data_IF_298079665310
#
_entry.id   IF_298079665310
#
_cell.length_a   1.000
_cell.length_b   1.000
_cell.length_c   1.000
_cell.angle_alpha   90.00
_cell.angle_beta   90.00
_cell.angle_gamma   90.00
#
_symmetry.space_group_name_H-M   'P 1'
#
loop_
_entity.id
_entity.type
_entity.pdbx_description
1 polymer ?
#
# COMPACT_ATOMS: atom_id res chain seq x y z
N UNK A 1 8.89 -15.91 48.11
CA UNK A 1 8.51 -17.17 48.99
C UNK A 1 7.34 -16.63 50.12
N UNK A 2 6.00 -16.14 50.15
CA UNK A 2 5.73 -15.56 51.54
C UNK A 2 5.48 -17.02 52.30
N UNK A 3 5.67 -17.24 53.44
CA UNK A 3 5.13 -18.20 54.39
C UNK A 3 3.96 -18.07 54.68
N UNK A 4 2.85 -19.30 54.60
CA UNK A 4 1.76 -18.92 55.63
C UNK A 4 2.01 -18.99 56.77
N UNK A 5 1.41 -17.71 57.13
CA UNK A 5 1.51 -17.53 58.85
C UNK A 5 0.75 -18.35 59.59
N UNK A 6 0.69 -19.05 60.50
CA UNK A 6 0.31 -20.10 61.48
C UNK A 6 -1.16 -19.06 62.59
N UNK A 7 -1.83 -20.08 63.13
CA UNK A 7 -2.89 -19.36 63.57
C UNK A 7 -2.53 -18.54 64.89
N UNK A 8 -1.15 -18.78 65.87
CA UNK A 8 -0.98 -18.19 66.62
C UNK A 8 0.36 -16.75 66.05
N UNK A 9 0.50 -16.61 65.06
CA UNK A 9 1.09 -15.82 64.71
C UNK A 9 1.05 -14.14 65.69
N UNK A 10 2.05 -13.71 66.14
CA UNK A 10 2.33 -12.47 66.85
C UNK A 10 2.03 -11.37 65.82
N UNK A 11 1.61 -10.33 66.35
CA UNK A 11 1.45 -8.71 65.66
C UNK A 11 2.53 -8.49 65.35
N UNK A 12 3.18 -8.85 65.14
CA UNK A 12 4.42 -8.59 64.86
C UNK A 12 5.11 -9.25 63.45
N UNK A 13 5.13 -10.65 63.27
CA UNK A 13 5.10 -11.17 62.33
C UNK A 13 4.05 -11.01 61.16
N UNK A 14 2.70 -10.86 61.92
CA UNK A 14 1.34 -9.99 61.00
C UNK A 14 2.22 -8.89 60.42
N UNK A 15 2.94 -7.86 60.74
CA UNK A 15 3.25 -6.58 60.12
C UNK A 15 4.38 -7.22 58.94
N UNK A 16 5.54 -7.94 59.41
CA UNK A 16 6.32 -8.06 58.60
C UNK A 16 5.88 -8.95 57.44
N UNK A 17 4.82 -9.82 57.77
CA UNK A 17 4.24 -10.93 56.56
C UNK A 17 3.70 -9.50 55.30
N UNK A 18 3.06 -8.64 55.94
CA UNK A 18 1.93 -7.60 55.31
C UNK A 18 3.16 -6.51 54.42
N UNK A 19 4.54 -6.05 55.34
CA UNK A 19 5.16 -5.25 54.27
C UNK A 19 6.17 -6.30 53.07
N UNK A 20 5.97 -7.91 53.22
CA UNK A 20 6.89 -8.51 52.71
C UNK A 20 5.97 -8.88 50.95
N UNK A 21 4.59 -8.62 51.43
CA UNK A 21 3.32 -8.93 50.54
C UNK A 21 3.80 -7.27 49.74
N UNK A 22 3.82 -6.41 50.32
CA UNK A 22 3.70 -5.15 49.79
C UNK A 22 4.72 -4.69 48.88
N UNK A 23 6.51 -5.59 49.44
CA UNK A 23 7.02 -4.97 48.44
C UNK A 23 6.98 -6.23 46.79
N UNK A 24 6.80 -7.48 47.58
CA UNK A 24 6.31 -8.15 46.10
C UNK A 24 5.88 -7.77 45.12
N UNK A 25 4.17 -7.46 46.30
CA UNK A 25 3.54 -6.53 44.55
C UNK A 25 4.33 -5.13 44.11
N UNK A 26 4.83 -4.45 44.72
CA UNK A 26 5.69 -3.62 44.28
C UNK A 26 6.53 -3.90 43.18
N UNK A 27 7.78 -4.96 43.06
CA UNK A 27 8.45 -5.54 42.55
C UNK A 27 7.64 -6.48 41.24
N UNK A 28 6.28 -6.93 41.24
CA UNK A 28 5.42 -6.89 40.06
C UNK A 28 5.20 -5.86 39.22
N UNK A 29 4.84 -4.57 39.98
CA UNK A 29 4.27 -3.38 39.22
C UNK A 29 5.73 -2.86 38.64
N UNK A 30 6.67 -2.78 38.96
CA UNK A 30 8.02 -1.89 38.66
C UNK A 30 8.22 -3.04 37.29
N UNK A 31 8.64 -4.59 37.38
CA UNK A 31 8.77 -5.22 36.22
C UNK A 31 7.70 -5.71 35.06
N UNK A 32 6.30 -5.22 35.47
CA UNK A 32 5.44 -4.21 34.27
C UNK A 32 5.96 -2.96 33.47
N UNK A 33 6.07 -2.21 34.30
CA UNK A 33 6.83 -0.94 33.73
C UNK A 33 7.36 -1.04 33.17
N UNK A 34 8.72 -1.46 33.62
CA UNK A 34 10.16 -1.80 32.81
C UNK A 34 9.99 -2.66 31.65
N UNK A 35 9.33 -3.71 31.66
CA UNK A 35 8.96 -4.61 30.14
C UNK A 35 8.11 -3.62 29.25
N UNK A 36 7.12 -3.32 29.59
CA UNK A 36 6.27 -2.38 28.84
C UNK A 36 6.73 -1.09 28.53
N UNK A 37 7.15 -0.31 29.08
CA UNK A 37 7.98 0.77 28.81
C UNK A 37 6.97 1.67 28.71
N UNK A 38 6.83 3.04 28.82
CA UNK A 38 6.03 4.18 28.47
C UNK A 38 4.97 3.81 27.86
N UNK A 39 3.24 3.82 28.53
CA UNK A 39 3.22 4.52 29.76
C UNK A 39 2.99 4.04 30.80
N UNK A 40 3.50 2.74 31.43
CA UNK A 40 3.57 1.97 32.39
C UNK A 40 4.56 2.94 33.31
N UNK A 41 3.92 2.92 34.59
CA UNK A 41 4.67 3.53 35.81
C UNK A 41 5.06 2.31 37.07
N UNK A 42 6.00 2.16 37.96
CA UNK A 42 6.37 0.94 38.79
C UNK A 42 4.92 1.43 40.04
N UNK A 43 4.36 3.25 39.79
CA UNK A 43 3.77 3.68 40.86
C UNK A 43 2.65 3.42 40.60
N UNK A 44 1.71 3.01 39.07
CA UNK A 44 0.53 2.98 39.05
C UNK A 44 -0.38 2.02 39.82
N UNK A 45 -1.22 2.49 39.69
CA UNK A 45 -2.63 1.19 40.38
C UNK A 45 -2.78 0.35 39.40
N UNK A 46 -2.58 -0.92 40.18
CA UNK A 46 -3.36 -2.08 39.17
C UNK A 46 -4.81 -2.21 38.04
N UNK A 47 -5.68 -1.27 38.33
CA UNK A 47 -6.38 -0.89 37.81
C UNK A 47 -6.72 0.10 36.67
N UNK A 48 -5.11 1.26 37.18
CA UNK A 48 -4.97 1.94 35.85
C UNK A 48 -3.96 1.34 34.86
N UNK A 49 -2.73 -0.01 35.12
CA UNK A 49 -2.07 -0.78 34.58
C UNK A 49 -3.20 -1.17 33.40
N UNK A 50 -4.29 -2.00 33.69
CA UNK A 50 -5.25 -2.49 33.02
C UNK A 50 -6.16 -2.04 32.50
N UNK A 51 -6.41 -0.15 32.31
CA UNK A 51 -6.40 0.59 31.62
C UNK A 51 -5.87 0.96 30.59
N UNK A 52 -4.51 1.27 30.89
CA UNK A 52 -3.40 1.52 30.12
C UNK A 52 -3.17 0.69 28.58
N UNK A 53 -3.53 -0.93 29.18
CA UNK A 53 -3.34 -1.82 28.72
C UNK A 53 -4.58 -2.04 27.80
N UNK A 54 -5.88 -1.62 27.90
CA UNK A 54 -7.08 -1.59 27.20
C UNK A 54 -6.50 -0.76 26.50
N UNK A 55 -6.31 0.42 26.25
CA UNK A 55 -5.93 1.65 25.48
C UNK A 55 -4.62 1.44 24.67
N UNK A 56 -4.13 0.70 24.87
CA UNK A 56 -2.49 0.37 23.70
C UNK A 56 -3.45 -0.86 22.42
N UNK A 57 -4.52 -1.91 23.43
CA UNK A 57 -4.74 -2.97 22.52
C UNK A 57 -5.73 -1.74 21.81
N UNK A 58 -6.57 -1.05 21.91
CA UNK A 58 -7.82 -0.60 21.46
C UNK A 58 -7.05 0.25 20.18
N UNK A 59 -5.88 1.58 20.26
CA UNK A 59 -4.91 2.00 19.44
C UNK A 59 -4.14 1.28 18.16
N UNK A 60 -4.19 -0.26 18.98
CA UNK A 60 -3.57 -0.91 18.20
C UNK A 60 -4.05 -1.49 16.71
N UNK A 61 -5.83 -1.89 17.48
CA UNK A 61 -7.00 -2.29 16.67
C UNK A 61 -7.22 -1.31 15.55
N UNK A 62 -7.23 -0.07 16.41
CA UNK A 62 -7.14 1.23 15.14
C UNK A 62 -6.46 1.37 14.07
N UNK A 63 -5.30 1.47 14.63
CA UNK A 63 -4.06 1.14 13.57
C UNK A 63 -3.87 0.31 12.77
N UNK A 64 -4.33 -0.78 12.64
CA UNK A 64 -4.68 -2.24 12.02
C UNK A 64 -6.09 -1.29 10.72
N UNK A 65 -6.92 -0.92 11.32
CA UNK A 65 -8.33 -0.54 10.67
C UNK A 65 -7.84 0.42 9.90
N UNK A 66 -7.05 1.72 10.13
CA UNK A 66 -6.28 2.08 9.35
C UNK A 66 -5.30 2.28 7.92
N UNK A 67 -5.03 0.66 8.06
CA UNK A 67 -4.34 0.37 7.39
C UNK A 67 -5.24 -0.83 6.20
N UNK A 68 -6.10 -0.45 6.56
CA UNK A 68 -7.35 -1.30 5.42
C UNK A 68 -7.21 -2.83 5.89
N UNK A 69 -6.47 -3.32 7.13
CA UNK A 69 -6.84 -4.52 7.91
C UNK A 69 -8.41 -4.64 8.78
N UNK A 70 -8.91 -5.01 9.01
CA UNK A 70 -10.57 -5.56 9.58
C UNK A 70 -9.36 -6.43 10.96
N UNK A 71 -10.00 -4.96 12.09
CA UNK A 71 -9.68 -5.18 13.29
C UNK A 71 -11.11 -4.67 13.97
N UNK A 72 -11.27 -5.36 15.47
CA UNK A 72 -11.60 -4.79 16.25
C UNK A 72 -11.22 -5.13 17.56
N UNK A 73 -11.56 -3.90 18.72
CA UNK A 73 -11.23 -3.47 19.77
C UNK A 73 -11.64 -4.44 20.91
N UNK A 74 -12.40 -5.60 20.90
CA UNK A 74 -13.10 -6.72 21.71
C UNK A 74 -11.76 -7.75 21.06
N UNK A 75 -10.96 -7.92 20.06
CA UNK A 75 -10.12 -8.50 19.87
C UNK A 75 -8.54 -9.22 20.96
N UNK A 76 -8.69 -10.15 21.52
CA UNK A 76 -7.53 -10.55 22.37
C UNK A 76 -6.20 -9.73 21.37
N UNK A 77 -5.09 -9.33 22.30
CA UNK A 77 -3.93 -8.86 21.86
C UNK A 77 -3.07 -10.10 20.69
N UNK A 78 -3.19 -11.22 20.96
CA UNK A 78 -2.20 -12.31 19.94
C UNK A 78 -3.31 -12.07 18.07
N UNK A 79 -4.61 -11.95 18.42
CA UNK A 79 -5.27 -11.64 17.27
C UNK A 79 -4.60 -10.71 16.67
N UNK A 80 -4.98 -9.42 16.99
CA UNK A 80 -4.73 -8.03 16.69
C UNK A 80 -2.93 -8.22 15.73
N UNK A 81 -1.85 -8.91 17.01
CA UNK A 81 -0.48 -9.21 16.14
C UNK A 81 -0.69 -10.40 14.98
N UNK A 82 -1.22 -11.37 15.04
CA UNK A 82 -1.42 -12.02 13.92
C UNK A 82 -2.05 -11.16 12.67
N UNK A 83 -2.72 -10.29 12.63
CA UNK A 83 -3.24 -9.81 11.63
C UNK A 83 -1.93 -8.48 10.84
N UNK A 84 -1.39 -8.26 11.61
CA UNK A 84 -0.17 -7.61 10.95
C UNK A 84 0.56 -8.26 9.41
N UNK A 85 0.64 -9.37 9.37
CA UNK A 85 1.17 -10.02 8.16
C UNK A 85 -0.22 -10.12 7.26
N UNK A 86 -1.65 -9.24 7.66
CA UNK A 86 -2.15 -8.93 6.71
C UNK A 86 -1.99 -7.65 6.01
N UNK A 87 -0.90 -6.88 6.39
CA UNK A 87 -0.69 -6.06 5.95
C UNK A 87 0.01 -5.64 4.78
N UNK A 88 -1.05 -5.27 3.50
CA UNK A 88 -0.02 -5.99 2.46
C UNK A 88 0.74 -4.57 2.09
N UNK A 89 1.81 -4.38 1.28
CA UNK A 89 2.78 -3.46 0.78
C UNK A 89 1.45 -2.95 -0.07
N UNK A 90 1.17 -1.21 -0.07
CA UNK A 90 -0.13 -0.44 -0.34
C UNK A 90 1.00 -0.32 -1.49
N UNK A 91 1.95 -0.10 -1.89
CA UNK A 91 2.64 -0.20 -3.23
C UNK A 91 3.51 -1.09 -4.05
N UNK A 92 3.01 -1.52 -5.14
CA UNK A 92 4.25 -2.06 -5.42
C UNK A 92 4.58 -0.92 -7.01
N UNK A 93 5.72 -1.65 -7.44
CA UNK A 93 6.33 -0.15 -8.21
C UNK A 93 6.86 -1.25 -9.04
N UNK A 94 7.34 -1.06 -10.48
CA UNK A 94 8.41 -1.88 -11.84
C UNK A 94 8.39 -0.48 -12.79
N UNK A 95 9.69 -0.19 -13.09
CA UNK A 95 10.43 0.32 -13.99
C UNK A 95 10.84 0.18 -15.44
N UNK A 96 11.42 0.90 -16.41
CA UNK A 96 12.34 0.44 -17.38
C UNK A 96 13.19 1.67 -17.44
N UNK A 97 14.04 1.19 -17.86
CA UNK A 97 15.08 1.89 -18.41
C UNK A 97 15.33 2.58 -19.26
N UNK A 98 15.55 3.80 -19.91
CA UNK A 98 15.03 4.72 -21.40
C UNK A 98 15.79 3.66 -22.65
N UNK A 99 14.84 2.31 -23.12
CA UNK A 99 15.41 1.51 -24.63
C UNK A 99 14.71 1.75 -25.34
N UNK A 100 15.54 1.90 -26.53
CA UNK A 100 15.04 1.62 -27.95
C UNK A 100 13.81 0.29 -28.29
N UNK A 101 13.06 0.21 -28.68
CA UNK A 101 12.14 -0.86 -28.66
C UNK A 101 10.96 -0.26 -30.33
N UNK A 102 10.99 -1.22 -30.75
CA UNK A 102 10.02 -1.50 -31.51
C UNK A 102 8.64 -1.86 -31.57
N UNK A 103 7.35 -0.82 -31.36
CA UNK A 103 6.20 -0.92 -31.18
C UNK A 103 5.13 -1.40 -32.55
N UNK A 104 3.97 -2.05 -32.20
CA UNK A 104 3.17 -2.60 -32.83
C UNK A 104 1.74 -1.85 -32.86
N UNK A 105 1.36 -1.65 -34.11
CA UNK A 105 -0.09 -1.55 -33.74
C UNK A 105 -1.20 -1.88 -33.15
N UNK A 106 -2.02 -1.50 -32.18
CA UNK A 106 -3.29 -1.78 -31.23
C UNK A 106 -4.07 -1.19 -31.21
N UNK A 107 -5.51 -1.74 -31.30
CA UNK A 107 -6.95 -0.82 -31.05
C UNK A 107 -7.28 -0.27 -29.59
N UNK A 108 -7.47 0.52 -29.78
CA UNK A 108 -7.80 1.37 -28.41
C UNK A 108 -9.28 2.08 -28.22
N UNK A 109 -10.56 1.45 -27.55
CA UNK A 109 -11.51 1.83 -27.58
C UNK A 109 -11.36 3.15 -26.36
N UNK A 110 -11.29 4.54 -26.42
CA UNK A 110 -11.13 5.69 -25.78
C UNK A 110 -12.37 6.11 -24.91
N UNK A 111 -12.18 6.50 -22.92
CA UNK A 111 -13.15 6.19 -22.04
C UNK A 111 -13.89 7.43 -22.90
N UNK A 112 -15.44 7.28 -22.74
CA UNK A 112 -16.68 7.80 -23.59
C UNK A 112 -16.75 7.65 -24.89
N UNK A 113 -16.21 6.68 -25.79
CA UNK A 113 -16.43 6.58 -26.80
C UNK A 113 -17.14 5.43 -27.40
N UNK A 114 -17.84 4.92 -28.41
CA UNK A 114 -18.37 3.70 -28.79
C UNK A 114 -17.72 2.95 -30.12
N UNK A 115 -16.76 3.39 -30.93
CA UNK A 115 -15.26 3.25 -31.75
C UNK A 115 -13.84 3.13 -31.47
N UNK A 116 -13.76 1.78 -31.78
CA UNK A 116 -12.08 1.73 -31.61
C UNK A 116 -10.83 3.01 -32.34
N UNK A 117 -10.08 3.17 -32.29
CA UNK A 117 -9.13 3.81 -32.79
C UNK A 117 -7.97 3.37 -32.72
N UNK A 118 -7.21 2.75 -34.37
CA UNK A 118 -5.88 2.17 -33.81
C UNK A 118 -4.68 3.30 -33.89
N UNK A 119 -3.58 2.73 -32.92
CA UNK A 119 -2.72 3.49 -32.41
C UNK A 119 -1.42 2.26 -32.40
N UNK A 120 -0.52 2.80 -32.07
CA UNK A 120 0.73 2.27 -31.69
C UNK A 120 1.10 2.21 -30.29
N UNK A 121 0.85 0.72 -29.61
CA UNK A 121 1.23 0.69 -27.90
C UNK A 121 2.55 -0.61 -27.39
N UNK A 122 2.67 0.58 -26.40
CA UNK A 122 3.65 -0.45 -25.59
C UNK A 122 3.25 -1.42 -24.68
N UNK A 123 3.28 -2.67 -24.73
CA UNK A 123 3.13 -3.75 -23.94
C UNK A 123 3.97 -4.38 -23.15
N UNK A 124 3.76 -4.49 -21.69
CA UNK A 124 4.03 -5.09 -20.67
C UNK A 124 3.69 -6.14 -20.26
N UNK A 125 4.51 -7.77 -20.35
CA UNK A 125 3.58 -8.48 -19.51
C UNK A 125 4.22 -9.30 -19.12
N UNK A 126 5.12 -8.87 -17.98
CA UNK A 126 5.87 -9.38 -17.44
C UNK A 126 6.46 -8.98 -16.11
N UNK A 127 5.26 -7.88 -15.63
CA UNK A 127 4.98 -7.61 -14.38
C UNK A 127 4.91 -8.66 -13.31
N UNK A 128 4.77 -8.24 -12.34
CA UNK A 128 4.67 -9.94 -10.69
C UNK A 128 3.15 -8.76 -10.53
N UNK A 129 2.39 -7.95 -10.86
CA UNK A 129 1.23 -7.62 -10.58
C UNK A 129 0.75 -6.69 -11.89
N UNK A 130 -1.07 -6.63 -11.75
CA UNK A 130 -1.26 -5.45 -12.20
C UNK A 130 -1.36 -4.16 -11.63
N UNK A 131 -0.89 -3.19 -12.58
CA UNK A 131 -0.42 -2.07 -12.12
C UNK A 131 -1.92 -1.20 -12.29
N UNK A 132 -2.08 0.12 -11.10
CA UNK A 132 -3.63 0.73 -11.31
C UNK A 132 -3.03 2.04 -12.17
N UNK A 133 -1.30 2.43 -12.15
CA UNK A 133 -1.08 3.69 -12.48
C UNK A 133 0.29 3.07 -13.59
N UNK A 134 0.19 4.04 -14.84
CA UNK A 134 1.48 4.34 -15.40
C UNK A 134 1.60 5.18 -16.03
N UNK A 135 2.90 5.73 -15.38
CA UNK A 135 3.80 6.72 -16.29
C UNK A 135 4.60 6.16 -17.35
N UNK A 136 4.75 6.89 -18.47
CA UNK A 136 5.96 6.57 -20.04
C UNK A 136 6.19 7.97 -20.64
N UNK A 137 7.50 8.04 -20.89
CA UNK A 137 8.10 8.79 -21.88
C UNK A 137 8.32 8.01 -22.88
N UNK A 138 7.97 8.37 -24.06
CA UNK A 138 8.80 7.77 -24.94
C UNK A 138 8.79 9.43 -25.85
N UNK A 139 10.10 8.77 -26.91
CA UNK A 139 11.17 9.96 -27.42
C UNK A 139 11.33 9.15 -28.99
N UNK A 140 10.55 10.13 -30.02
CA UNK A 140 11.25 9.71 -31.26
C UNK A 140 12.01 10.71 -31.90
N UNK A 141 12.27 10.45 -32.90
CA UNK A 141 13.46 11.40 -34.17
C UNK A 141 12.90 12.56 -33.80
N UNK A 142 11.18 13.29 -33.65
CA UNK A 142 10.59 14.56 -33.87
C UNK A 142 10.11 14.72 -32.69
N UNK A 143 9.71 14.13 -31.65
CA UNK A 143 8.69 14.69 -30.70
C UNK A 143 9.28 13.76 -29.37
N UNK A 144 9.36 14.64 -28.13
CA UNK A 144 8.97 13.95 -26.71
C UNK A 144 7.09 13.25 -26.58
N UNK A 145 6.70 12.48 -25.62
CA UNK A 145 5.81 12.00 -25.15
C UNK A 145 5.83 11.82 -24.16
N UNK A 146 4.66 12.31 -23.10
CA UNK A 146 4.68 11.72 -21.91
C UNK A 146 2.99 11.37 -21.88
N UNK A 147 3.25 9.79 -21.54
CA UNK A 147 2.05 9.54 -21.39
C UNK A 147 1.26 9.22 -19.75
N UNK A 148 0.24 9.36 -19.28
CA UNK A 148 0.07 8.92 -18.10
C UNK A 148 -1.78 8.04 -18.08
N UNK A 149 -1.09 6.83 -18.13
CA UNK A 149 -2.16 5.70 -17.74
C UNK A 149 -3.02 5.32 -16.47
N UNK A 150 -4.20 4.91 -16.47
CA UNK A 150 -5.08 4.70 -15.48
C UNK A 150 -5.74 3.77 -15.73
N UNK A 151 -6.09 2.63 -14.46
CA UNK A 151 -6.88 1.69 -14.53
C UNK A 151 -8.24 2.32 -14.61
N UNK A 152 -9.56 1.53 -14.82
CA UNK A 152 -10.52 2.35 -14.50
C UNK A 152 -11.37 2.72 -13.57
N UNK A 153 -10.63 1.59 -12.05
CA UNK A 153 -11.35 1.80 -10.93
C UNK A 153 -10.41 3.23 -9.95
N UNK A 154 -9.69 4.08 -10.98
CA UNK A 154 -9.08 5.07 -10.40
C UNK A 154 -10.07 6.39 -10.69
N UNK A 155 -10.60 7.18 -9.96
CA UNK A 155 -11.23 8.17 -10.19
C UNK A 155 -10.02 9.40 -10.62
N UNK A 156 -10.00 9.97 -11.62
CA UNK A 156 -9.33 11.02 -12.07
C UNK A 156 -9.78 12.10 -11.39
N UNK A 157 -8.96 13.07 -10.58
CA UNK A 157 -9.04 14.12 -9.66
C UNK A 157 -9.24 14.86 -11.12
N UNK A 158 -9.96 16.07 -10.78
CA UNK A 158 -9.89 17.48 -11.68
C UNK A 158 -8.83 18.36 -11.84
N UNK A 159 -7.76 17.81 -11.29
CA UNK A 159 -6.69 19.11 -10.82
C UNK A 159 -5.73 18.40 -10.85
N UNK A 160 -5.09 17.23 -11.52
CA UNK A 160 -3.81 16.60 -11.90
C UNK A 160 -2.88 17.58 -12.30
N UNK A 161 -2.05 18.48 -12.11
CA UNK A 161 -1.28 18.85 -12.79
C UNK A 161 0.06 18.31 -12.61
N UNK A 162 0.65 18.44 -13.86
CA UNK A 162 1.90 17.66 -14.29
C UNK A 162 2.81 18.80 -14.75
N UNK A 163 3.63 18.51 -13.52
CA UNK A 163 4.87 19.57 -13.90
C UNK A 163 5.80 18.73 -14.20
N UNK A 164 6.39 19.01 -15.98
CA UNK A 164 7.39 18.72 -16.43
C UNK A 164 8.87 19.24 -16.46
N UNK A 165 9.81 18.94 -15.87
CA UNK A 165 10.81 19.77 -15.46
C UNK A 165 11.89 20.09 -16.83
N UNK A 166 11.35 19.62 -17.91
CA UNK A 166 12.24 20.00 -19.42
C UNK A 166 11.63 21.06 -19.94
N UNK A 167 12.91 21.95 -19.95
CA UNK A 167 12.43 23.52 -20.82
C UNK A 167 11.91 22.93 -22.31
N UNK A 168 10.71 23.64 -22.18
CA UNK A 168 9.83 24.04 -23.23
C UNK A 168 10.51 23.36 -24.95
N UNK A 169 10.58 22.18 -24.87
CA UNK A 169 10.64 22.01 -26.22
C UNK A 169 9.47 21.64 -27.47
N UNK A 170 9.02 22.71 -28.01
CA UNK A 170 8.28 23.09 -28.70
C UNK A 170 7.33 21.52 -29.48
N UNK A 171 8.17 20.70 -29.27
CA UNK A 171 7.65 19.20 -29.89
C UNK A 171 7.27 18.12 -28.47
N UNK A 172 7.06 18.64 -27.27
CA UNK A 172 6.69 17.56 -26.26
C UNK A 172 4.97 17.94 -26.42
N UNK A 173 4.52 16.54 -26.44
CA UNK A 173 2.93 16.61 -26.67
C UNK A 173 2.54 15.34 -25.20
N UNK A 174 1.57 16.10 -24.59
CA UNK A 174 1.00 15.05 -23.46
C UNK A 174 -0.28 14.39 -23.80
N UNK A 175 -0.43 13.22 -23.30
CA UNK A 175 -1.79 12.26 -23.72
C UNK A 175 -1.78 11.53 -21.80
N UNK A 176 -3.41 12.27 -22.11
CA UNK A 176 -3.87 11.52 -20.75
C UNK A 176 -4.61 10.40 -21.10
N UNK A 177 -4.90 9.11 -20.86
CA UNK A 177 -5.48 8.43 -21.43
C UNK A 177 -6.28 7.30 -20.41
N UNK A 178 -7.33 7.59 -20.30
CA UNK A 178 -7.68 6.87 -19.42
C UNK A 178 -9.00 5.41 -20.25
N UNK A 179 -9.05 4.56 -20.00
CA UNK A 179 -9.30 2.75 -20.72
C UNK A 179 -10.24 2.61 -19.59
N UNK A 180 -11.40 2.41 -20.41
CA UNK A 180 -12.77 1.45 -20.00
C UNK A 180 -12.80 0.07 -19.83
N UNK A 181 -13.12 -0.21 -18.87
CA UNK A 181 -13.44 -2.11 -18.12
C UNK A 181 -14.46 -2.46 -19.05
N UNK A 182 -14.68 -2.43 -20.25
CA UNK A 182 -15.44 -3.31 -21.06
C UNK A 182 -14.52 -4.03 -22.05
N UNK A 183 -14.88 -5.38 -21.34
CA UNK A 183 -14.43 -6.66 -22.05
C UNK A 183 -12.77 -6.80 -22.69
N UNK A 184 -11.91 -5.73 -22.45
CA UNK A 184 -10.72 -5.48 -22.99
C UNK A 184 -9.86 -5.71 -21.89
N UNK A 185 -10.13 -6.19 -20.59
CA UNK A 185 -9.62 -6.33 -19.34
C UNK A 185 -10.12 -7.42 -19.30
N UNK A 186 -9.83 -8.66 -19.84
CA UNK A 186 -10.29 -10.13 -19.30
C UNK A 186 -8.82 -10.83 -19.27
N UNK A 187 -8.44 -11.26 -18.41
CA UNK A 187 -7.55 -12.66 -18.27
C UNK A 187 -7.60 -13.48 -19.47
N UNK A 188 -8.56 -13.32 -20.09
CA UNK A 188 -9.17 -14.28 -21.24
C UNK A 188 -8.83 -13.86 -22.22
N UNK A 189 -8.33 -14.51 -23.64
CA UNK A 189 -7.64 -14.72 -24.53
C UNK A 189 -6.24 -14.01 -25.04
N UNK A 190 -5.54 -14.98 -25.21
CA UNK A 190 -4.01 -14.99 -25.29
C UNK A 190 -3.65 -14.36 -26.80
N UNK A 191 -4.68 -13.76 -27.63
CA UNK A 191 -4.49 -13.14 -28.58
C UNK A 191 -4.77 -11.45 -29.03
N UNK A 192 -5.76 -11.15 -27.93
CA UNK A 192 -6.29 -9.72 -28.15
C UNK A 192 -5.02 -8.85 -28.16
N UNK A 193 -5.49 -7.77 -29.26
CA UNK A 193 -4.25 -6.53 -29.85
C UNK A 193 -5.21 -5.40 -28.60
N UNK A 194 -5.67 -5.32 -28.00
CA UNK A 194 -6.48 -4.29 -27.12
C UNK A 194 -5.47 -3.96 -26.09
N UNK A 195 -5.81 -2.80 -25.96
CA UNK A 195 -5.42 -1.72 -24.57
C UNK A 195 -5.98 -1.95 -23.21
N UNK A 196 -5.21 -1.64 -22.60
CA UNK A 196 -5.49 -2.24 -21.05
C UNK A 196 -4.87 -2.76 -19.53
N UNK A 197 -4.56 -2.86 -18.62
CA UNK A 197 -4.21 -3.28 -17.77
C UNK A 197 -4.72 -4.59 -17.24
N UNK A 198 -3.56 -5.44 -17.01
CA UNK A 198 -3.86 -6.90 -17.04
C UNK A 198 -3.27 -7.41 -15.92
N UNK A 199 -3.44 -8.80 -15.63
CA UNK A 199 -2.86 -9.23 -14.57
C UNK A 199 -1.54 -9.17 -14.21
N UNK A 200 -0.40 -9.55 -15.28
CA UNK A 200 0.88 -9.20 -15.45
C UNK A 200 1.27 -7.96 -16.23
N UNK A 201 0.70 -6.75 -16.18
CA UNK A 201 1.32 -6.12 -16.93
C UNK A 201 0.19 -4.79 -17.18
N UNK A 202 0.41 -4.28 -18.50
CA UNK A 202 -0.07 -3.13 -19.26
C UNK A 202 0.18 -3.24 -20.63
N UNK A 203 -0.81 -2.72 -21.40
CA UNK A 203 -1.06 -2.28 -22.72
C UNK A 203 -1.35 -0.83 -22.84
N UNK A 204 -0.48 0.15 -23.09
CA UNK A 204 -0.55 1.59 -23.21
C UNK A 204 -0.20 1.92 -24.82
N UNK A 205 -1.58 2.63 -25.37
CA UNK A 205 -0.99 3.17 -26.29
C UNK A 205 -0.26 4.35 -26.42
N UNK A 206 0.61 5.01 -27.71
CA UNK A 206 1.23 5.59 -27.74
C UNK A 206 0.85 6.98 -28.82
N UNK A 207 0.89 8.27 -28.69
CA UNK A 207 0.38 9.20 -29.56
C UNK A 207 1.52 9.21 -30.87
N UNK A 208 1.49 8.31 -31.29
CA UNK A 208 2.66 8.39 -32.36
C UNK A 208 2.34 8.20 -33.82
N UNK A 209 2.56 9.25 -34.63
CA UNK A 209 1.89 9.32 -36.22
C UNK A 209 2.17 8.35 -37.15
N UNK A 210 2.56 7.23 -36.58
CA UNK A 210 3.28 6.13 -37.70
C UNK A 210 2.12 5.06 -36.89
N UNK A 211 2.61 3.63 -38.36
CA UNK A 211 2.23 2.68 -38.13
C UNK A 211 2.59 1.30 -37.49
N UNK A 212 3.93 2.19 -37.62
CA UNK A 212 5.11 0.65 -36.76
C UNK A 212 6.37 1.90 -36.53
N UNK A 213 6.43 2.16 -35.19
CA UNK A 213 7.42 2.95 -34.95
C UNK A 213 8.72 2.49 -33.69
N UNK A 214 10.12 2.45 -34.00
CA UNK A 214 11.28 2.47 -33.29
C UNK A 214 11.32 4.05 -32.08
N UNK A 215 11.16 3.85 -30.85
CA UNK A 215 11.49 4.73 -30.03
C UNK A 215 11.88 4.43 -28.66
N UNK A 216 12.97 5.60 -28.29
CA UNK A 216 13.22 5.28 -26.69
C UNK A 216 12.00 5.53 -25.86
N UNK A 217 12.02 4.42 -24.98
CA UNK A 217 10.43 4.27 -24.12
C UNK A 217 11.14 4.05 -22.72
N UNK A 218 11.04 4.89 -21.88
CA UNK A 218 10.78 4.67 -20.23
C UNK A 218 9.39 4.91 -19.78
N UNK A 219 9.19 3.64 -18.54
CA UNK A 219 8.04 3.59 -18.04
C UNK A 219 8.20 3.72 -16.71
N UNK A 220 7.37 4.01 -15.36
CA UNK A 220 6.78 3.78 -14.45
C UNK A 220 5.64 2.86 -13.75
N UNK A 221 5.42 1.94 -13.44
CA UNK A 221 4.62 1.25 -13.39
C UNK A 221 4.05 0.98 -11.69
N UNK A 222 2.78 1.39 -10.88
CA UNK A 222 2.49 1.69 -9.48
C UNK A 222 0.99 0.59 -9.50
N UNK A 223 1.00 -0.11 -8.81
CA UNK A 223 -0.06 -0.75 -8.40
C UNK A 223 -0.47 -0.41 -6.73
N UNK A 224 -1.59 0.03 -6.47
CA UNK A 224 -1.80 0.95 -5.20
C UNK A 224 -2.88 -0.17 -4.99
N UNK A 225 -2.81 -1.31 -3.44
CA UNK A 225 -3.82 -2.18 -2.66
C UNK A 225 -4.42 -1.74 -1.69
#
# INVERSE_FOLDING_TARGET
MIEKLNENASLSQLITAFGDVKNELQIGKNNIANTLGSPFTGTDKLNITKTKIETLKNTFATNLTNKNVSANKTESMQNLINKVSSIKNIIKTAKSESNYITMKPSYVLPYGQTDSVRRVSLEINSLSFRPNLVFMTTKDNYSNYTTIAFDSTMNLMPNLILCISEEYRSSTRQNIGRFQNRIFDTDTYSNSTSAGFFTNGFRTPIYLNDTSIYAAVSWFAIKYE
#
